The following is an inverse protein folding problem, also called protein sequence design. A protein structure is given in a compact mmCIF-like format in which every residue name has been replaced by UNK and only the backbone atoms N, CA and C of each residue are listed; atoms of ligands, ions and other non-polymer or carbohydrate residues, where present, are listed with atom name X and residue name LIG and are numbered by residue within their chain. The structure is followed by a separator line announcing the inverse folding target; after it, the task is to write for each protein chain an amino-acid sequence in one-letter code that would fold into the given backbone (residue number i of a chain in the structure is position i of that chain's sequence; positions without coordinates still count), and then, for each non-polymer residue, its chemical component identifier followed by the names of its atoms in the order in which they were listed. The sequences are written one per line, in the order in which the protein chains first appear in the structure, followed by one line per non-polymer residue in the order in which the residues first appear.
data_IF_931743701194
#
_entry.id   IF_931743701194
#
_cell.length_a   1.000
_cell.length_b   1.000
_cell.length_c   1.000
_cell.angle_alpha   90.00
_cell.angle_beta   90.00
_cell.angle_gamma   90.00
#
_symmetry.space_group_name_H-M   'P 1'
#
loop_
_entity.id
_entity.type
_entity.pdbx_description
1 polymer ?
#
# COMPACT_ATOMS: atom_id res chain seq x y z
N UNK A 1 -22.36 3.00 -4.05
CA UNK A 1 -21.43 3.51 -3.49
C UNK A 1 -20.23 2.86 -4.46
N UNK A 2 -19.49 3.07 -5.14
CA UNK A 2 -18.35 1.88 -5.65
C UNK A 2 -17.32 2.09 -5.47
N UNK A 3 -16.19 1.44 -5.07
CA UNK A 3 -14.57 1.43 -4.14
C UNK A 3 -13.94 2.36 -5.21
N UNK A 4 -14.25 2.00 -6.17
CA UNK A 4 -13.33 3.30 -7.79
C UNK A 4 -13.78 4.60 -7.20
N UNK A 5 -14.75 5.26 -6.81
CA UNK A 5 -15.35 6.21 -6.44
C UNK A 5 -14.62 6.88 -4.92
N UNK A 6 -14.45 5.93 -4.01
CA UNK A 6 -13.46 6.62 -3.05
C UNK A 6 -12.09 6.49 -3.27
N UNK A 7 -11.87 5.91 -4.08
CA UNK A 7 -10.36 5.93 -4.73
C UNK A 7 -10.37 7.52 -4.98
N UNK A 8 -10.72 7.28 -6.30
CA UNK A 8 -10.85 8.85 -7.05
C UNK A 8 -11.27 9.81 -5.81
N UNK A 9 -12.22 9.89 -5.39
CA UNK A 9 -12.65 11.45 -4.30
C UNK A 9 -11.85 11.67 -3.65
N UNK A 10 -11.60 10.48 -2.64
CA UNK A 10 -10.65 10.70 -0.97
C UNK A 10 -9.62 10.05 -0.79
N UNK A 11 -8.58 9.26 -2.19
CA UNK A 11 -7.06 8.96 -2.21
C UNK A 11 -6.85 10.18 -3.13
N UNK A 12 -7.22 10.24 -4.25
CA UNK A 12 -6.21 11.48 -5.00
C UNK A 12 -6.64 12.73 -5.11
N UNK A 13 -7.21 13.06 -3.90
CA UNK A 13 -6.95 14.57 -3.37
C UNK A 13 -6.24 14.86 -2.90
N UNK A 14 -5.63 16.09 -3.16
CA UNK A 14 -4.80 16.91 -3.06
C UNK A 14 -4.55 16.99 -1.00
N UNK A 15 -3.41 16.41 -0.63
CA UNK A 15 -3.10 16.16 0.71
C UNK A 15 -3.26 17.61 1.68
N UNK A 16 -3.79 18.15 2.27
CA UNK A 16 -3.99 19.10 2.99
C UNK A 16 -3.98 20.35 1.99
N UNK A 17 -3.79 20.73 0.91
CA UNK A 17 -3.87 22.01 0.42
C UNK A 17 -2.65 21.81 -0.33
N UNK A 18 -2.07 21.26 -0.24
CA UNK A 18 -0.17 20.50 -1.11
C UNK A 18 -0.38 20.00 -1.99
N UNK A 19 0.04 20.23 -3.48
CA UNK A 19 -0.08 19.50 -4.42
C UNK A 19 0.23 18.00 -4.45
N UNK A 20 0.44 17.37 -3.40
CA UNK A 20 1.36 16.27 -3.11
C UNK A 20 0.22 15.15 -3.44
N UNK A 21 0.09 14.72 -4.57
CA UNK A 21 -0.82 13.45 -4.80
C UNK A 21 -0.28 12.19 -4.41
N UNK A 22 -0.89 11.09 -4.34
CA UNK A 22 -0.26 9.84 -4.33
C UNK A 22 -0.12 9.43 -5.75
N UNK A 23 1.37 9.03 -6.07
CA UNK A 23 1.95 8.68 -7.59
C UNK A 23 0.72 6.95 -7.99
N UNK A 24 0.26 6.34 -7.00
CA UNK A 24 -0.87 5.46 -7.32
C UNK A 24 -1.47 4.69 -6.04
N UNK A 25 -3.01 4.42 -5.88
CA UNK A 25 -3.22 3.80 -4.91
C UNK A 25 -4.08 2.64 -5.41
N UNK A 26 -4.29 1.91 -4.08
CA UNK A 26 -5.12 0.57 -4.50
C UNK A 26 -5.52 -0.23 -2.95
N UNK A 27 -6.46 -0.36 -3.00
CA UNK A 27 -7.72 -1.24 -2.57
C UNK A 27 -7.72 -2.73 -2.79
N UNK A 28 -7.03 -3.96 -1.98
CA UNK A 28 -6.92 -5.34 -2.09
C UNK A 28 -7.79 -5.85 -0.45
N UNK A 29 -8.22 -6.59 -0.79
CA UNK A 29 -8.99 -7.35 0.35
C UNK A 29 -7.58 -8.54 0.68
N UNK A 30 -8.20 -8.95 2.29
CA UNK A 30 -7.04 -9.62 2.67
C UNK A 30 -7.19 -11.06 2.00
N UNK A 31 -8.08 -11.44 1.15
CA UNK A 31 -7.33 -13.04 0.16
C UNK A 31 -6.86 -12.08 -0.86
N UNK A 32 -6.64 -11.20 -1.17
CA UNK A 32 -5.35 -10.91 -2.10
C UNK A 32 -6.29 -10.62 -3.71
N UNK A 33 -7.46 -10.43 -3.38
CA UNK A 33 -8.75 -9.84 -4.21
C UNK A 33 -8.42 -8.28 -4.47
N UNK A 34 -8.36 -7.50 -5.62
CA UNK A 34 -7.63 -6.09 -5.66
C UNK A 34 -9.76 -5.35 -5.98
N UNK A 35 -10.05 -4.82 -4.98
CA UNK A 35 -10.98 -4.09 -4.85
C UNK A 35 -11.14 -2.96 -5.76
N UNK A 36 -10.48 -2.09 -5.37
CA UNK A 36 -10.16 -0.96 -6.86
C UNK A 36 -8.63 -0.87 -6.60
N UNK A 37 -8.17 0.45 -7.68
CA UNK A 37 -7.16 0.55 -7.54
C UNK A 37 -7.06 1.60 -9.06
N UNK A 38 -6.12 2.68 -8.71
CA UNK A 38 -5.78 3.64 -9.52
C UNK A 38 -4.82 3.39 -11.32
N UNK A 39 -5.26 3.69 -12.05
CA UNK A 39 -4.98 3.24 -13.53
C UNK A 39 -3.40 3.73 -13.42
N UNK A 40 -2.60 3.93 -12.17
CA UNK A 40 -1.29 4.23 -12.41
C UNK A 40 -0.32 3.65 -11.45
N UNK A 41 -1.23 2.53 -10.91
CA UNK A 41 -0.75 1.19 -9.96
C UNK A 41 -0.24 0.45 -10.76
N UNK A 42 0.97 0.02 -10.23
CA UNK A 42 1.86 -0.87 -11.01
C UNK A 42 1.25 -2.75 -11.14
N UNK A 43 1.52 -3.21 -11.85
CA UNK A 43 1.08 -4.83 -11.55
C UNK A 43 1.60 -5.13 -10.26
N UNK A 44 0.97 -6.02 -9.07
CA UNK A 44 1.85 -6.54 -8.06
C UNK A 44 1.53 -7.95 -8.41
N UNK A 45 2.42 -9.04 -7.66
CA UNK A 45 2.16 -10.38 -7.53
C UNK A 45 1.14 -10.66 -6.47
N UNK A 46 0.61 -11.96 -6.45
CA UNK A 46 0.11 -12.23 -5.37
C UNK A 46 0.92 -12.54 -4.13
N UNK A 47 1.84 -12.83 -4.36
CA UNK A 47 3.18 -13.11 -3.47
C UNK A 47 3.70 -11.91 -2.72
N UNK A 48 3.68 -10.71 -3.28
CA UNK A 48 3.82 -9.47 -2.62
C UNK A 48 2.88 -9.57 -1.22
N UNK A 49 1.64 -9.79 -2.19
CA UNK A 49 0.73 -9.58 -1.11
C UNK A 49 0.61 -10.38 0.01
N UNK A 50 1.08 -11.93 0.11
CA UNK A 50 1.20 -12.63 1.14
C UNK A 50 2.81 -12.07 1.67
N UNK A 51 3.47 -11.75 1.27
CA UNK A 51 4.58 -11.33 2.28
C UNK A 51 3.78 -10.12 3.72
N UNK A 52 3.77 -9.68 2.74
CA UNK A 52 2.80 -8.23 3.28
C UNK A 52 1.84 -8.58 4.57
N UNK A 53 0.70 -9.68 3.91
CA UNK A 53 0.59 -10.15 4.85
C UNK A 53 0.84 -10.89 6.07
N UNK A 54 2.05 -11.25 5.77
CA UNK A 54 2.86 -12.49 6.53
C UNK A 54 3.27 -11.13 7.46
N UNK A 55 4.01 -10.11 7.07
CA UNK A 55 4.42 -8.79 7.88
C UNK A 55 3.52 -8.19 9.04
N UNK A 56 1.98 -8.00 8.56
CA UNK A 56 0.69 -7.57 9.54
C UNK A 56 0.90 -8.37 10.82
N UNK A 57 1.39 -9.73 10.23
CA UNK A 57 1.16 -11.13 11.17
C UNK A 57 2.22 -11.42 11.94
N UNK A 58 3.18 -11.29 11.94
CA UNK A 58 4.45 -10.98 12.35
C UNK A 58 5.39 -9.97 11.57
N UNK A 59 5.60 -8.64 12.97
CA UNK A 59 6.10 -7.33 12.34
C UNK A 59 7.24 -7.41 12.54
N UNK A 60 8.11 -7.48 11.33
CA UNK A 60 9.34 -7.58 10.38
C UNK A 60 10.16 -8.33 9.91
N UNK A 61 8.99 -8.95 9.56
CA UNK A 61 9.34 -10.36 8.56
C UNK A 61 9.81 -10.06 7.13
N UNK A 62 9.06 -8.49 6.98
CA UNK A 62 10.20 -8.14 5.77
C UNK A 62 11.31 -7.15 6.02
N UNK A 63 11.62 -6.67 7.00
CA UNK A 63 12.64 -6.13 7.50
C UNK A 63 13.99 -6.44 6.61
N UNK A 64 13.74 -7.96 6.39
CA UNK A 64 15.65 -8.02 5.87
C UNK A 64 15.04 -8.16 4.53
N UNK A 65 14.15 -8.85 3.66
CA UNK A 65 13.96 -8.95 2.29
C UNK A 65 13.50 -7.75 1.63
N UNK A 66 12.56 -6.73 2.24
CA UNK A 66 12.09 -5.48 1.58
C UNK A 66 10.52 -5.74 1.10
N UNK A 67 10.22 -4.50 1.31
CA UNK A 67 8.78 -4.84 0.89
C UNK A 67 8.82 -4.60 -0.41
N UNK A 68 8.10 -5.56 -1.45
CA UNK A 68 7.92 -5.88 -2.95
C UNK A 68 6.58 -5.45 -3.29
N UNK A 69 6.51 -4.33 -4.09
CA UNK A 69 5.52 -3.54 -5.16
C UNK A 69 5.54 -3.44 -6.16
N UNK A 70 5.02 -4.58 -7.14
CA UNK A 70 5.04 -4.29 -8.47
C UNK A 70 6.43 -4.26 -9.20
N UNK A 71 7.18 -5.53 -8.30
CA UNK A 71 8.46 -5.57 -8.73
C UNK A 71 9.63 -4.94 -8.64
N UNK A 72 9.13 -3.42 -7.19
CA UNK A 72 9.79 -2.71 -6.94
C UNK A 72 10.30 -3.03 -5.38
N UNK A 73 11.30 -2.92 -5.08
CA UNK A 73 11.66 -3.13 -3.57
C UNK A 73 11.76 -1.89 -2.80
N UNK A 74 10.98 -1.64 -1.98
CA UNK A 74 11.01 -0.55 -1.31
C UNK A 74 11.49 -1.18 0.28
N UNK A 75 12.57 -0.43 0.80
CA UNK A 75 13.06 -0.52 2.28
C UNK A 75 12.05 -0.38 3.37
N UNK A 76 11.90 -1.33 4.07
CA UNK A 76 10.62 -1.08 5.12
C UNK A 76 11.62 0.21 6.31
N UNK A 77 10.46 0.46 7.07
CA UNK A 77 10.93 1.69 7.88
C UNK A 77 10.02 1.42 9.09
N UNK A 78 9.88 1.91 10.08
CA UNK A 78 9.75 1.33 11.40
C UNK A 78 7.72 2.36 11.32
N UNK A 79 7.04 1.41 11.19
CA UNK A 79 5.69 1.53 11.09
C UNK A 79 4.90 1.33 12.32
N UNK A 80 3.76 1.06 12.08
CA UNK A 80 2.66 0.48 13.76
C UNK A 80 2.32 -0.78 13.26
N UNK A 81 3.30 -1.82 14.44
CA UNK A 81 2.90 -3.18 14.47
C UNK A 81 1.19 -3.41 14.54
N UNK A 82 1.35 -4.28 13.27
CA UNK A 82 -0.11 -4.61 13.11
C UNK A 82 -1.20 -3.78 12.18
N UNK A 83 -0.75 -2.22 11.80
CA UNK A 83 -1.70 -1.96 11.70
C UNK A 83 -0.80 -0.79 10.31
N UNK A 84 0.32 -0.58 10.42
CA UNK A 84 0.78 0.46 9.10
C UNK A 84 2.25 -0.40 9.26
N UNK A 85 2.44 -0.56 7.69
CA UNK A 85 3.69 -0.89 7.13
C UNK A 85 4.16 0.11 6.12
N UNK A 86 5.51 0.53 6.18
CA UNK A 86 5.85 1.66 5.72
C UNK A 86 7.32 1.37 4.84
N UNK A 87 7.11 1.54 3.37
CA UNK A 87 8.56 1.40 2.69
C UNK A 87 9.18 2.77 1.85
N UNK A 88 10.16 2.89 2.38
CA UNK A 88 11.21 3.91 1.47
C UNK A 88 11.75 3.54 0.64
N UNK A 89 12.01 4.01 -0.81
CA UNK A 89 12.46 4.01 -1.85
C UNK A 89 12.82 5.16 -2.61
N UNK A 90 14.60 5.67 -2.32
CA UNK A 90 14.89 6.89 -2.62
C UNK A 90 14.04 7.94 -1.73
N UNK A 91 13.54 8.82 -2.86
CA UNK A 91 12.61 10.23 -2.79
C UNK A 91 11.43 9.83 -2.76
N UNK A 92 10.93 8.25 -3.09
CA UNK A 92 9.58 7.56 -3.00
C UNK A 92 9.50 6.97 -2.17
N UNK A 93 8.16 6.74 -2.21
CA UNK A 93 7.27 5.80 -0.87
C UNK A 93 6.19 4.90 -1.04
N UNK A 94 5.86 4.03 -0.23
CA UNK A 94 4.71 3.07 0.09
C UNK A 94 4.54 2.89 0.83
N UNK A 95 3.35 2.94 1.28
CA UNK A 95 2.74 3.04 3.11
C UNK A 95 1.36 2.32 2.65
N UNK A 96 1.28 0.64 3.48
CA UNK A 96 0.04 0.14 3.66
C UNK A 96 -0.11 0.10 4.58
N UNK A 97 -1.59 0.41 5.37
CA UNK A 97 -2.44 0.66 6.21
C UNK A 97 -3.27 -0.55 6.12
N UNK A 98 -3.84 -1.45 7.21
CA UNK A 98 -4.33 -2.83 7.37
C UNK A 98 -5.61 -1.83 8.37
N UNK A 99 -7.05 -2.34 7.81
CA UNK A 99 -8.04 -2.36 8.42
C UNK A 99 -9.25 -3.29 8.11
N UNK A 100 -9.92 -3.35 9.16
CA UNK A 100 -10.50 -4.50 10.12
C UNK A 100 -11.77 -4.92 8.57
N UNK A 101 -11.49 -4.60 7.70
CA UNK A 101 -12.15 -5.49 6.40
C UNK A 101 -10.89 -4.98 4.71
N UNK A 102 -10.18 -4.22 4.78
CA UNK A 102 -9.63 -3.69 3.92
C UNK A 102 -8.03 -3.43 4.27
N UNK A 103 -7.36 -2.94 2.89
CA UNK A 103 -5.73 -2.71 2.90
C UNK A 103 -5.45 -1.55 1.52
N UNK A 104 -5.55 -0.38 2.49
CA UNK A 104 -5.05 0.61 1.52
C UNK A 104 -3.94 0.73 1.60
N UNK A 105 -3.37 0.62 0.21
CA UNK A 105 -1.88 0.89 -0.16
C UNK A 105 -2.19 2.42 -0.93
N UNK A 106 -0.64 2.92 -0.58
CA UNK A 106 -0.99 4.55 -0.98
C UNK A 106 0.64 4.64 -1.31
N UNK A 107 0.98 4.72 -2.61
CA UNK A 107 2.12 4.77 -3.43
C UNK A 107 2.46 6.36 -3.69
N UNK A 108 3.54 7.13 -2.78
CA UNK A 108 4.24 8.31 -3.20
C UNK A 108 4.94 8.39 -3.85
#
# INVERSE_FOLDING_TARGET
MSWQQYVDEHLMCDIDGQPIHLTAAAIIGHDGNVWAQSSTFPPFTPEEISAIMNDFAEPGSLAPTGLFLGGVKYMVIQGEPGAVIRGKKGAGGATVKKTIKFRRCNVS
#
